data_IF_644978867713
#
_entry.id   IF_644978867713
#
_cell.length_a   1.000
_cell.length_b   1.000
_cell.length_c   1.000
_cell.angle_alpha   90.00
_cell.angle_beta   90.00
_cell.angle_gamma   90.00
#
_symmetry.space_group_name_H-M   'P 1'
#
loop_
_entity.id
_entity.type
_entity.pdbx_description
1 polymer ?
#
# COMPACT_ATOMS: atom_id res chain seq x y z
N UNK A 1 8.07 -17.60 10.83
CA UNK A 1 9.37 -16.58 10.62
C UNK A 1 8.65 -16.39 8.95
N UNK A 2 8.44 -15.19 8.75
CA UNK A 2 8.01 -14.42 7.81
C UNK A 2 9.25 -13.69 7.42
N UNK A 3 9.86 -13.79 6.88
CA UNK A 3 11.67 -13.30 5.98
C UNK A 3 10.88 -12.14 5.34
N UNK A 4 10.56 -10.86 5.95
CA UNK A 4 10.31 -9.77 4.94
C UNK A 4 11.72 -9.44 4.72
N UNK A 5 11.75 -9.56 3.19
CA UNK A 5 12.85 -9.30 2.05
C UNK A 5 12.56 -7.89 1.92
N UNK A 6 13.49 -7.23 2.56
CA UNK A 6 14.02 -5.63 1.73
C UNK A 6 14.47 -5.78 0.68
N UNK A 7 13.28 -5.16 -0.18
CA UNK A 7 13.41 -4.55 -1.81
C UNK A 7 14.83 -3.52 -1.84
N UNK A 8 16.17 -3.88 -2.13
CA UNK A 8 17.01 -2.60 -2.04
C UNK A 8 16.18 -1.84 -3.34
N UNK A 9 16.50 -0.57 -3.09
CA UNK A 9 15.88 0.36 -4.26
C UNK A 9 14.85 0.85 -4.25
N UNK A 10 13.73 0.35 -3.32
CA UNK A 10 12.60 0.60 -2.92
C UNK A 10 11.68 2.40 -3.35
N UNK A 11 12.95 3.16 -2.58
CA UNK A 11 12.45 4.42 -2.21
C UNK A 11 12.87 5.45 -3.50
N UNK A 12 13.74 4.74 -4.73
CA UNK A 12 13.97 5.33 -6.03
C UNK A 12 12.92 5.02 -6.57
N UNK A 13 12.36 3.58 -6.37
CA UNK A 13 11.58 3.42 -7.46
C UNK A 13 10.02 4.06 -7.08
N UNK A 14 10.03 4.46 -5.80
CA UNK A 14 8.24 4.59 -5.65
C UNK A 14 8.56 6.44 -6.07
N UNK A 15 9.95 7.28 -5.90
CA UNK A 15 9.43 8.33 -6.50
C UNK A 15 10.17 8.93 -8.11
N UNK A 16 10.31 7.54 -8.60
CA UNK A 16 10.25 7.40 -10.17
C UNK A 16 8.66 7.23 -10.58
N UNK A 17 7.95 6.09 -9.47
CA UNK A 17 6.92 5.91 -9.78
C UNK A 17 5.62 7.02 -9.36
N UNK A 18 5.80 7.48 -8.69
CA UNK A 18 5.28 9.06 -7.70
C UNK A 18 5.56 10.06 -9.09
N UNK A 19 7.03 10.47 -9.47
CA UNK A 19 6.79 11.91 -10.70
C UNK A 19 6.01 10.97 -11.93
N UNK A 20 5.99 9.73 -12.16
CA UNK A 20 5.42 9.27 -13.61
C UNK A 20 4.26 9.11 -13.70
N UNK A 21 3.54 9.00 -12.61
CA UNK A 21 2.12 9.07 -12.16
C UNK A 21 1.13 10.49 -12.32
N UNK A 22 2.73 11.21 -11.85
CA UNK A 22 1.96 12.67 -11.99
C UNK A 22 2.11 13.80 -12.83
N UNK A 23 2.91 13.00 -13.68
CA UNK A 23 3.49 14.00 -14.80
C UNK A 23 2.92 12.98 -16.31
N UNK A 24 2.78 11.71 -16.32
CA UNK A 24 2.14 10.65 -17.80
C UNK A 24 0.98 11.22 -17.87
N UNK A 25 0.97 11.48 -19.35
CA UNK A 25 -0.88 11.59 -20.44
C UNK A 25 -1.86 10.33 -19.69
N UNK A 26 -2.64 10.87 -19.45
CA UNK A 26 -3.75 9.65 -18.65
C UNK A 26 -4.70 9.33 -20.15
N UNK A 27 -4.19 8.82 -21.52
CA UNK A 27 -4.64 9.16 -22.85
C UNK A 27 -5.90 8.78 -22.47
N UNK A 28 -6.63 10.54 -22.82
CA UNK A 28 -8.43 10.83 -22.09
C UNK A 28 -8.80 9.75 -21.03
N UNK A 29 -8.68 8.80 -20.29
CA UNK A 29 -8.78 7.93 -19.19
C UNK A 29 -8.60 8.59 -17.90
N UNK A 30 -9.78 8.64 -17.15
CA UNK A 30 -9.67 9.04 -15.65
C UNK A 30 -9.31 7.84 -15.23
N UNK A 31 -8.37 7.69 -14.26
CA UNK A 31 -7.79 7.36 -13.25
C UNK A 31 -6.82 5.96 -14.39
N UNK A 32 -6.00 6.54 -15.55
CA UNK A 32 -5.58 5.18 -15.72
C UNK A 32 -4.81 4.28 -15.42
N UNK A 33 -5.03 3.45 -15.96
CA UNK A 33 -4.26 1.93 -15.45
C UNK A 33 -3.87 0.80 -16.83
N UNK A 34 -2.62 1.33 -17.03
CA UNK A 34 -1.99 0.23 -17.84
C UNK A 34 -2.11 -1.01 -17.84
N UNK A 35 -2.24 -1.53 -19.28
CA UNK A 35 -2.20 -3.27 -19.48
C UNK A 35 -1.84 -3.63 -20.32
N UNK A 36 -0.33 -4.54 -20.74
CA UNK A 36 0.48 -4.97 -21.64
C UNK A 36 -0.79 -6.19 -22.15
N UNK A 37 -1.06 -6.08 -23.00
CA UNK A 37 -1.93 -7.62 -24.05
C UNK A 37 -0.68 -7.60 -25.16
N UNK A 38 -0.99 -9.32 -25.29
CA UNK A 38 -0.34 -9.81 -26.53
C UNK A 38 -1.55 -10.74 -27.45
N UNK A 39 -1.36 -10.83 -28.50
CA UNK A 39 -2.05 -11.47 -29.12
C UNK A 39 -1.79 -13.18 -29.48
N UNK A 40 -3.13 -13.58 -29.09
CA UNK A 40 -3.22 -15.04 -29.51
C UNK A 40 -4.30 -15.27 -30.02
N UNK A 41 -3.74 -16.61 -31.30
CA UNK A 41 -5.13 -16.99 -31.67
C UNK A 41 -5.43 -18.57 -31.33
N UNK A 42 -7.06 -17.99 -31.31
CA UNK A 42 -8.12 -19.42 -30.56
C UNK A 42 -8.48 -19.84 -31.81
N UNK A 43 -8.88 -21.31 -31.81
CA UNK A 43 -9.84 -21.54 -32.65
C UNK A 43 -11.54 -21.54 -32.21
N UNK A 44 -12.11 -21.23 -33.02
CA UNK A 44 -13.56 -20.65 -32.09
C UNK A 44 -14.36 -21.56 -33.43
N UNK A 45 -15.74 -21.74 -33.26
CA UNK A 45 -16.90 -22.07 -33.70
C UNK A 45 -16.99 -21.25 -35.17
N UNK A 46 -17.02 -22.09 -36.42
CA UNK A 46 -17.06 -21.74 -37.45
C UNK A 46 -18.46 -20.27 -38.13
N UNK A 47 -19.08 -21.39 -36.80
CA UNK A 47 -20.74 -20.17 -36.29
C UNK A 47 -20.79 -19.00 -36.40
N UNK A 48 -19.73 -18.50 -35.16
CA UNK A 48 -19.66 -17.47 -34.32
C UNK A 48 -18.48 -16.61 -34.99
N UNK A 49 -18.12 -15.23 -34.29
CA UNK A 49 -17.27 -14.36 -34.79
C UNK A 49 -15.79 -14.72 -35.24
N UNK A 50 -14.94 -14.89 -36.11
CA UNK A 50 -13.99 -15.33 -36.39
C UNK A 50 -12.99 -13.89 -37.32
N UNK A 51 -11.83 -14.64 -37.19
CA UNK A 51 -10.99 -13.67 -37.92
C UNK A 51 -10.61 -14.31 -39.60
N UNK A 52 -10.47 -15.82 -39.40
CA UNK A 52 -9.67 -16.56 -40.29
C UNK A 52 -10.75 -17.97 -40.62
N UNK A 53 -11.02 -18.56 -41.75
CA UNK A 53 -11.87 -19.85 -41.47
C UNK A 53 -11.29 -20.61 -42.40
N UNK A 54 -10.89 -21.90 -42.59
CA UNK A 54 -10.64 -22.54 -43.83
C UNK A 54 -11.10 -24.06 -43.04
N UNK A 55 -10.49 -24.90 -44.33
CA UNK A 55 -11.01 -26.40 -44.21
C UNK A 55 -9.39 -26.87 -44.01
N UNK A 56 -9.33 -27.46 -42.89
CA UNK A 56 -8.47 -28.62 -42.88
C UNK A 56 -8.87 -30.00 -42.67
N UNK A 57 -7.33 -30.78 -43.31
CA UNK A 57 -7.55 -32.42 -43.07
C UNK A 57 -6.93 -32.62 -41.91
N UNK A 58 -8.02 -33.64 -41.38
CA UNK A 58 -7.57 -33.97 -39.94
C UNK A 58 -5.94 -34.89 -40.11
N UNK A 59 -5.98 -35.96 -40.90
CA UNK A 59 -4.80 -36.57 -40.95
C UNK A 59 -3.71 -36.29 -41.81
N UNK A 60 -3.66 -35.39 -42.67
CA UNK A 60 -2.75 -34.54 -43.69
C UNK A 60 -2.00 -33.31 -43.00
N UNK A 61 -2.74 -32.74 -42.10
CA UNK A 61 -2.32 -31.36 -41.54
C UNK A 61 -2.48 -30.51 -42.80
N UNK A 62 -3.04 -30.60 -44.09
CA UNK A 62 -3.13 -29.61 -45.13
C UNK A 62 -4.29 -28.55 -44.72
N UNK A 63 -4.29 -27.28 -45.62
CA UNK A 63 -5.13 -26.28 -45.43
C UNK A 63 -6.10 -26.39 -47.32
N UNK A 64 -7.55 -26.80 -47.08
CA UNK A 64 -7.55 -26.77 -48.45
C UNK A 64 -7.18 -25.54 -49.59
N UNK A 65 -7.29 -26.37 -51.01
CA UNK A 65 -7.03 -25.03 -51.90
C UNK A 65 -8.76 -24.14 -52.23
N UNK A 66 -8.76 -23.16 -52.80
CA UNK A 66 -9.86 -22.52 -52.89
C UNK A 66 -11.15 -23.32 -53.22
N UNK A 67 -10.54 -24.46 -54.68
CA UNK A 67 -11.74 -25.38 -55.70
C UNK A 67 -11.91 -26.17 -54.40
N UNK A 68 -11.06 -26.56 -53.58
CA UNK A 68 -11.84 -28.17 -53.03
C UNK A 68 -12.63 -27.61 -51.68
N UNK A 69 -11.89 -26.42 -51.23
CA UNK A 69 -12.89 -25.65 -50.32
C UNK A 69 -14.56 -25.10 -50.41
N UNK A 70 -14.28 -24.59 -51.78
CA UNK A 70 -15.62 -24.85 -52.65
C UNK A 70 -16.79 -26.02 -52.43
N UNK A 71 -15.81 -26.96 -53.02
CA UNK A 71 -17.23 -28.40 -53.20
C UNK A 71 -17.19 -28.92 -51.51
N UNK A 72 -16.13 -28.48 -50.63
CA UNK A 72 -16.65 -29.60 -49.20
C UNK A 72 -18.34 -27.90 -48.87
N UNK A 73 -17.47 -26.75 -49.16
CA UNK A 73 -19.17 -26.06 -48.69
C UNK A 73 -19.99 -26.59 -49.21
N UNK A 74 -20.11 -26.73 -50.09
CA UNK A 74 -21.59 -27.74 -51.01
C UNK A 74 -21.99 -28.76 -50.21
N UNK A 75 -21.10 -29.34 -49.98
CA UNK A 75 -21.00 -30.94 -49.17
C UNK A 75 -21.70 -30.70 -47.93
N UNK A 76 -21.18 -29.57 -47.50
CA UNK A 76 -21.35 -28.91 -46.19
C UNK A 76 -23.30 -28.59 -46.10
N UNK A 77 -23.22 -27.68 -46.99
CA UNK A 77 -24.61 -27.32 -47.08
C UNK A 77 -25.56 -28.19 -47.37
N UNK A 78 -25.66 -29.22 -48.03
CA UNK A 78 -26.47 -30.07 -48.79
C UNK A 78 -26.51 -31.56 -47.57
N UNK A 79 -25.62 -30.88 -46.37
CA UNK A 79 -25.73 -32.38 -45.62
C UNK A 79 -25.28 -33.51 -45.85
N UNK A 80 -24.36 -33.12 -46.56
CA UNK A 80 -23.47 -34.51 -47.06
C UNK A 80 -22.30 -34.70 -45.95
N UNK A 81 -21.94 -35.89 -45.98
CA UNK A 81 -20.23 -35.83 -45.42
C UNK A 81 -19.02 -34.98 -45.85
N UNK A 82 -18.18 -34.20 -45.31
CA UNK A 82 -17.53 -34.14 -45.60
C UNK A 82 -16.24 -34.90 -45.71
N UNK A 83 -15.88 -35.87 -45.25
CA UNK A 83 -15.03 -37.08 -44.82
C UNK A 83 -14.16 -36.73 -43.54
N UNK A 84 -12.92 -36.24 -43.89
CA UNK A 84 -11.45 -36.15 -43.04
C UNK A 84 -11.50 -34.87 -42.92
N UNK A 85 -12.26 -34.08 -43.47
CA UNK A 85 -12.57 -32.43 -43.78
C UNK A 85 -12.78 -31.70 -42.65
N UNK A 86 -12.45 -30.95 -42.17
CA UNK A 86 -13.06 -30.24 -40.88
C UNK A 86 -12.99 -28.54 -41.23
N UNK A 87 -14.33 -28.16 -40.84
CA UNK A 87 -14.04 -26.16 -40.79
C UNK A 87 -13.48 -25.86 -39.52
N UNK A 88 -12.12 -25.38 -39.53
CA UNK A 88 -12.12 -25.00 -38.45
C UNK A 88 -12.10 -23.30 -38.91
N UNK A 89 -12.69 -22.48 -37.67
CA UNK A 89 -12.28 -21.24 -37.59
C UNK A 89 -11.33 -21.01 -36.78
N UNK A 90 -10.58 -19.79 -36.56
CA UNK A 90 -9.79 -18.89 -35.81
C UNK A 90 -10.01 -17.04 -35.47
N UNK A 91 -9.52 -17.24 -34.23
CA UNK A 91 -9.65 -15.94 -34.52
C UNK A 91 -8.10 -15.38 -33.47
N UNK A 92 -7.96 -13.78 -33.49
CA UNK A 92 -7.24 -13.35 -32.80
C UNK A 92 -7.30 -12.28 -31.95
N UNK A 93 -7.04 -13.36 -30.57
CA UNK A 93 -7.72 -12.70 -29.13
C UNK A 93 -6.90 -11.61 -28.40
N UNK A 94 -7.13 -11.11 -27.74
CA UNK A 94 -6.08 -10.49 -26.93
C UNK A 94 -5.79 -10.71 -25.30
N UNK A 95 -4.74 -11.60 -25.08
CA UNK A 95 -4.33 -12.04 -23.59
C UNK A 95 -3.78 -11.39 -22.78
N UNK A 96 -4.07 -11.25 -21.77
CA UNK A 96 -3.95 -10.09 -21.07
C UNK A 96 -2.28 -10.88 -20.10
N UNK A 97 -1.31 -10.09 -20.17
CA UNK A 97 -0.51 -10.26 -19.53
C UNK A 97 0.20 -9.92 -18.10
N UNK A 98 0.14 -8.46 -18.16
CA UNK A 98 0.40 -7.67 -16.84
C UNK A 98 -0.13 -6.30 -17.08
N UNK A 99 -0.15 -5.43 -15.43
CA UNK A 99 -0.92 -4.17 -15.70
C UNK A 99 0.46 -3.45 -15.06
N UNK A 100 0.51 -2.07 -15.29
CA UNK A 100 1.26 -1.13 -14.29
C UNK A 100 0.08 0.48 -14.10
N UNK A 101 0.61 0.64 -13.25
CA UNK A 101 0.04 1.87 -12.85
C UNK A 101 0.64 3.33 -13.63
N UNK A 102 1.71 2.86 -14.23
CA UNK A 102 2.33 3.97 -15.77
C UNK A 102 2.74 3.38 -17.09
N UNK A 103 2.53 4.36 -18.24
CA UNK A 103 2.97 3.53 -19.07
C UNK A 103 4.35 3.14 -19.23
N UNK A 104 5.19 3.97 -18.41
CA UNK A 104 6.32 3.67 -18.90
C UNK A 104 6.38 2.32 -17.75
N UNK A 105 5.82 2.05 -16.86
CA UNK A 105 6.02 0.53 -16.46
C UNK A 105 5.82 -0.58 -17.52
N UNK A 106 4.85 -0.32 -18.39
CA UNK A 106 4.31 -1.28 -19.29
C UNK A 106 5.29 -1.32 -20.73
N UNK A 107 6.46 0.11 -20.70
CA UNK A 107 7.31 -0.02 -21.36
C UNK A 107 8.58 -0.98 -21.06
N UNK A 108 8.73 -0.74 -19.93
CA UNK A 108 9.90 -1.12 -19.12
C UNK A 108 9.82 -2.64 -19.23
N UNK A 109 8.52 -3.12 -18.96
CA UNK A 109 8.22 -4.64 -19.13
C UNK A 109 8.18 -5.36 -20.81
N UNK A 110 7.66 -4.13 -21.90
CA UNK A 110 8.10 -4.43 -23.08
C UNK A 110 9.28 -4.85 -23.44
N UNK A 111 10.09 -3.87 -22.60
CA UNK A 111 11.67 -3.97 -23.16
C UNK A 111 12.20 -5.27 -22.72
N UNK A 112 12.18 -5.63 -21.55
CA UNK A 112 12.39 -6.90 -21.16
C UNK A 112 11.75 -8.18 -21.30
N UNK A 113 10.35 -8.22 -21.53
CA UNK A 113 9.98 -9.55 -21.87
C UNK A 113 9.23 -9.35 -23.07
N UNK A 114 9.39 -8.45 -24.32
CA UNK A 114 8.52 -8.53 -25.70
C UNK A 114 8.87 -9.22 -26.63
N UNK A 115 10.25 -9.55 -26.55
CA UNK A 115 10.48 -10.86 -27.07
C UNK A 115 10.12 -12.54 -26.88
N UNK A 116 9.28 -12.46 -25.57
CA UNK A 116 8.71 -13.44 -25.80
C UNK A 116 6.94 -13.25 -26.31
N UNK A 117 6.84 -12.65 -26.52
CA UNK A 117 5.17 -11.88 -26.85
C UNK A 117 4.80 -11.93 -27.99
N UNK A 118 3.81 -11.92 -28.75
CA UNK A 118 3.20 -12.30 -29.61
C UNK A 118 2.04 -10.97 -30.22
N UNK A 119 2.84 -9.96 -31.18
CA UNK A 119 2.07 -8.44 -31.34
C UNK A 119 1.67 -8.06 -29.82
N UNK A 120 2.69 -7.41 -29.12
CA UNK A 120 2.60 -7.21 -27.69
C UNK A 120 1.97 -5.87 -28.03
N UNK A 121 0.65 -5.43 -27.45
CA UNK A 121 0.35 -3.40 -26.96
C UNK A 121 0.02 -3.45 -25.67
N UNK A 122 0.02 -1.91 -25.31
CA UNK A 122 -0.50 -1.34 -24.30
C UNK A 122 -1.48 -1.01 -24.49
N UNK A 123 -2.26 -0.96 -23.67
CA UNK A 123 -4.09 -0.41 -23.51
C UNK A 123 -4.09 0.32 -22.32
N UNK A 124 -4.93 1.66 -22.47
CA UNK A 124 -4.92 2.61 -21.27
C UNK A 124 -6.63 1.93 -20.76
N UNK A 125 -6.83 1.67 -19.68
CA UNK A 125 -8.16 1.10 -19.00
C UNK A 125 -7.98 2.03 -17.80
N UNK A 126 -9.30 2.18 -17.47
CA UNK A 126 -9.32 2.92 -15.80
C UNK A 126 -9.71 2.05 -14.57
N UNK A 127 -9.29 2.49 -13.74
CA UNK A 127 -9.62 2.30 -12.08
C UNK A 127 -10.83 2.63 -11.76
N UNK A 128 -11.89 3.12 -12.58
CA UNK A 128 -12.88 3.86 -11.74
C UNK A 128 -13.60 2.46 -11.46
N UNK A 129 -14.74 3.24 -10.60
CA UNK A 129 -14.96 1.90 -9.33
C UNK A 129 -14.31 1.13 -8.58
N UNK A 130 -13.04 1.18 -8.43
CA UNK A 130 -12.44 0.00 -8.11
C UNK A 130 -11.55 1.36 -7.04
N UNK A 131 -12.34 1.28 -6.04
CA UNK A 131 -11.92 2.17 -4.30
C UNK A 131 -10.96 2.19 -3.78
N UNK A 132 -10.32 0.53 -3.84
CA UNK A 132 -8.96 -0.17 -3.39
C UNK A 132 -7.98 0.42 -4.20
N UNK A 133 -7.80 0.35 -5.62
CA UNK A 133 -6.86 0.80 -6.25
C UNK A 133 -7.19 2.36 -6.66
N UNK A 134 -7.91 2.78 -6.37
CA UNK A 134 -8.16 4.15 -6.38
C UNK A 134 -7.00 5.08 -5.23
N UNK A 135 -7.64 4.29 -4.10
CA UNK A 135 -7.08 4.83 -2.88
C UNK A 135 -5.35 4.53 -2.83
N UNK A 136 -5.05 3.51 -3.55
CA UNK A 136 -3.32 3.08 -3.50
C UNK A 136 -3.20 3.80 -4.70
N UNK A 137 -3.74 4.29 -5.47
CA UNK A 137 -2.69 5.02 -6.54
C UNK A 137 -2.71 6.56 -6.34
N UNK A 138 -3.56 7.03 -5.32
CA UNK A 138 -3.89 8.37 -4.73
C UNK A 138 -2.82 8.46 -3.45
N UNK A 139 -2.54 7.56 -2.72
CA UNK A 139 -1.44 7.42 -2.02
C UNK A 139 -0.13 7.47 -2.68
N UNK A 140 0.14 6.55 -3.86
CA UNK A 140 1.37 7.00 -4.38
C UNK A 140 1.47 8.06 -5.19
N UNK A 141 0.34 8.89 -5.54
CA UNK A 141 0.60 9.87 -6.14
C UNK A 141 1.37 11.37 -5.17
N UNK A 142 0.89 10.88 -3.73
CA UNK A 142 0.74 12.28 -2.70
C UNK A 142 2.23 11.50 -1.97
N UNK A 143 2.67 10.45 -2.67
CA UNK A 143 4.53 10.01 -1.95
C UNK A 143 3.83 9.47 -0.54
N UNK A 144 2.76 9.51 0.28
CA UNK A 144 1.99 9.11 1.43
C UNK A 144 3.00 7.17 2.14
N UNK A 145 3.43 6.94 0.89
CA UNK A 145 4.20 5.46 1.04
C UNK A 145 5.72 5.50 1.17
N UNK A 146 6.43 6.81 0.49
CA UNK A 146 7.94 6.92 0.67
C UNK A 146 7.94 7.80 2.08
N UNK A 147 7.12 8.61 2.64
CA UNK A 147 7.23 9.41 3.62
C UNK A 147 6.94 8.41 5.10
N UNK A 148 6.57 7.60 5.56
CA UNK A 148 6.40 6.19 6.44
C UNK A 148 7.85 5.62 6.88
N UNK A 149 8.26 5.33 5.71
CA UNK A 149 10.34 4.83 5.74
C UNK A 149 10.80 6.09 6.52
N UNK A 150 10.82 7.55 5.84
CA UNK A 150 11.32 8.46 5.98
C UNK A 150 10.89 9.11 7.69
N UNK A 151 9.81 9.38 8.27
CA UNK A 151 8.94 9.15 9.88
C UNK A 151 9.95 8.43 10.73
N UNK A 152 10.58 7.33 10.27
CA UNK A 152 10.90 6.75 11.25
C UNK A 152 12.24 7.16 11.40
N UNK A 153 13.00 7.52 10.69
CA UNK A 153 14.50 8.26 10.35
C UNK A 153 14.36 9.84 10.98
N UNK A 154 13.53 10.65 11.18
CA UNK A 154 13.52 11.56 11.22
C UNK A 154 13.16 11.91 12.78
N UNK A 155 12.49 10.79 13.41
CA UNK A 155 12.18 10.71 14.95
C UNK A 155 13.39 10.12 15.61
N UNK A 156 14.09 9.22 15.07
CA UNK A 156 15.60 8.46 15.41
C UNK A 156 16.58 10.13 15.42
N UNK A 157 16.21 10.79 14.71
CA UNK A 157 17.32 11.88 14.23
C UNK A 157 16.81 13.00 15.13
N UNK A 158 15.32 13.55 15.13
CA UNK A 158 15.29 14.36 16.45
C UNK A 158 15.63 13.60 17.79
N UNK A 159 14.96 12.88 18.53
CA UNK A 159 15.47 12.07 19.41
C UNK A 159 16.56 12.08 20.17
N UNK A 160 17.88 11.98 18.73
CA UNK A 160 19.21 12.03 18.69
C UNK A 160 19.64 13.42 18.47
N UNK A 161 19.20 14.43 18.36
CA UNK A 161 19.57 15.39 18.13
C UNK A 161 18.86 16.44 19.38
N UNK A 162 17.84 16.10 20.24
CA UNK A 162 17.64 16.33 21.18
C UNK A 162 18.26 15.69 22.64
N UNK A 163 18.70 14.68 22.93
CA UNK A 163 19.65 14.22 23.70
C UNK A 163 21.12 14.67 23.51
N UNK A 164 21.38 15.09 22.07
CA UNK A 164 22.59 15.95 21.58
C UNK A 164 22.57 17.35 22.27
N UNK A 165 21.59 17.72 22.65
CA UNK A 165 20.94 19.49 22.79
C UNK A 165 21.30 19.45 24.38
N UNK A 166 20.56 18.22 25.10
CA UNK A 166 20.31 18.21 26.39
C UNK A 166 21.43 18.11 26.77
N UNK A 167 22.45 16.98 26.33
CA UNK A 167 24.06 16.97 26.84
C UNK A 167 25.17 18.12 26.80
N UNK A 168 24.74 19.19 25.63
CA UNK A 168 25.28 20.17 25.39
C UNK A 168 25.05 21.04 27.07
N UNK A 169 23.63 21.19 27.16
CA UNK A 169 23.18 22.31 27.59
C UNK A 169 23.31 21.66 29.64
N UNK A 170 23.45 21.03 29.67
CA UNK A 170 23.95 20.40 31.07
C UNK A 170 25.46 20.19 31.24
N UNK A 171 26.55 20.73 30.42
CA UNK A 171 27.97 20.27 30.47
C UNK A 171 27.72 18.77 30.85
N UNK A 172 27.33 18.36 30.01
CA UNK A 172 27.35 16.96 30.07
C UNK A 172 28.86 16.18 30.39
N UNK A 173 29.37 15.47 30.89
CA UNK A 173 30.89 14.68 31.49
C UNK A 173 31.30 14.49 29.84
N UNK A 174 32.90 14.52 29.50
CA UNK A 174 33.24 13.56 28.50
C UNK A 174 33.05 12.67 28.46
N UNK A 175 32.73 11.76 29.56
CA UNK A 175 32.08 10.50 29.72
C UNK A 175 30.89 10.09 28.59
N UNK A 176 30.16 11.08 29.27
CA UNK A 176 28.54 10.62 28.54
C UNK A 176 28.50 11.39 27.24
N UNK A 177 29.27 12.45 26.63
CA UNK A 177 29.37 12.48 25.15
C UNK A 177 30.09 11.47 24.60
N UNK A 178 31.08 11.03 24.78
CA UNK A 178 31.83 9.91 23.90
C UNK A 178 31.14 8.73 23.97
N UNK A 179 29.90 8.33 25.00
CA UNK A 179 28.76 7.38 25.41
C UNK A 179 27.58 7.34 24.40
N UNK A 180 27.22 8.77 24.32
CA UNK A 180 26.19 9.43 23.26
C UNK A 180 27.15 8.92 21.69
N UNK A 181 28.73 9.75 21.72
CA UNK A 181 28.93 9.60 20.64
C UNK A 181 29.11 7.66 19.60
N UNK A 182 29.22 6.82 20.68
CA UNK A 182 29.52 5.66 20.53
C UNK A 182 28.04 4.54 20.08
N UNK A 183 26.81 5.15 20.74
CA UNK A 183 25.57 4.95 20.62
C UNK A 183 25.31 5.50 18.86
N UNK A 184 25.47 7.00 18.84
CA UNK A 184 24.86 8.23 17.58
C UNK A 184 25.31 7.11 16.36
N UNK A 185 26.99 6.89 16.45
CA UNK A 185 27.85 6.45 15.56
C UNK A 185 27.28 5.59 14.57
N UNK A 186 27.05 3.78 15.29
CA UNK A 186 26.37 3.03 14.48
C UNK A 186 24.90 3.51 14.27
N UNK A 187 23.98 3.84 14.75
CA UNK A 187 22.19 4.18 14.27
C UNK A 187 22.55 4.93 13.36
N UNK A 188 23.32 5.93 13.07
CA UNK A 188 23.32 6.72 11.65
C UNK A 188 24.26 5.94 10.60
N UNK A 189 25.04 4.89 10.77
CA UNK A 189 25.50 4.10 9.73
C UNK A 189 24.85 2.83 9.60
N UNK A 190 23.49 2.85 10.18
CA UNK A 190 22.39 1.32 9.51
C UNK A 190 22.91 0.30 10.06
N UNK A 191 23.58 0.00 11.38
CA UNK A 191 23.27 -1.08 11.84
C UNK A 191 22.17 -1.89 12.82
N UNK A 192 21.75 -3.27 12.10
CA UNK A 192 20.54 -3.26 12.07
C UNK A 192 20.35 -3.74 13.87
N UNK A 193 19.13 -3.08 13.94
CA UNK A 193 18.60 -3.71 15.64
C UNK A 193 17.74 -4.77 15.60
N UNK A 194 18.79 -5.80 16.49
CA UNK A 194 17.77 -7.19 16.68
C UNK A 194 16.67 -6.54 17.54
N UNK A 195 14.97 -7.39 17.24
CA UNK A 195 13.91 -7.20 17.98
C UNK A 195 13.71 -7.63 19.26
N UNK A 196 14.91 -8.30 19.75
CA UNK A 196 15.46 -9.38 21.04
C UNK A 196 15.30 -8.07 22.16
N UNK A 197 16.08 -6.79 22.51
CA UNK A 197 16.04 -5.97 23.46
C UNK A 197 15.74 -5.25 23.68
N UNK A 198 14.12 -5.04 23.08
CA UNK A 198 13.47 -4.27 23.35
C UNK A 198 12.37 -4.36 24.66
N UNK A 199 11.87 -3.68 25.51
CA UNK A 199 11.09 -3.65 26.69
C UNK A 199 9.98 -3.02 26.29
N UNK A 200 8.90 -2.67 26.69
CA UNK A 200 7.61 -1.96 27.21
C UNK A 200 8.27 -1.81 28.34
N UNK A 201 8.39 0.04 28.22
CA UNK A 201 8.44 0.84 29.25
C UNK A 201 7.30 1.43 29.35
N UNK A 202 6.83 2.00 30.96
CA UNK A 202 5.47 2.45 31.27
C UNK A 202 6.01 3.97 31.60
N UNK A 203 5.74 4.97 31.29
CA UNK A 203 5.56 6.26 31.54
C UNK A 203 5.02 6.65 32.97
N UNK A 204 4.57 6.02 33.27
CA UNK A 204 3.34 6.42 34.55
C UNK A 204 4.10 5.95 35.61
N UNK A 205 4.24 4.33 35.53
CA UNK A 205 4.84 4.06 37.25
C UNK A 205 6.23 3.25 36.87
N UNK A 206 6.93 3.03 35.67
CA UNK A 206 7.92 3.06 35.45
C UNK A 206 8.45 1.37 35.35
N UNK A 207 7.64 0.74 35.26
CA UNK A 207 6.86 -0.67 35.24
C UNK A 207 7.98 -0.92 34.09
N UNK A 208 8.59 -2.01 33.70
CA UNK A 208 9.34 -2.73 32.81
C UNK A 208 8.86 -4.66 32.77
N UNK A 209 7.99 -4.66 31.51
CA UNK A 209 7.71 -5.67 31.25
C UNK A 209 8.43 -6.30 30.17
N UNK A 210 8.44 -7.88 30.14
CA UNK A 210 8.22 -8.48 29.09
C UNK A 210 7.15 -8.74 28.11
N UNK A 211 7.45 -9.06 26.95
CA UNK A 211 5.55 -8.51 25.92
C UNK A 211 4.84 -9.98 25.75
N UNK A 212 4.31 -10.19 26.78
CA UNK A 212 3.44 -11.66 26.09
C UNK A 212 2.11 -10.59 26.46
N UNK A 213 0.99 -11.42 25.23
CA UNK A 213 -0.07 -11.15 25.28
C UNK A 213 -1.29 -10.85 26.69
N UNK A 214 -0.58 -11.06 27.82
CA UNK A 214 -1.46 -11.24 29.19
C UNK A 214 -1.37 -9.76 29.95
N UNK A 215 0.07 -8.90 29.43
CA UNK A 215 0.74 -7.91 30.03
C UNK A 215 -0.03 -6.53 29.12
N UNK A 216 -0.95 -6.42 28.76
CA UNK A 216 -1.81 -4.95 28.48
C UNK A 216 -1.48 -3.91 29.14
N UNK A 217 -2.06 -4.31 30.42
CA UNK A 217 -2.30 -3.25 31.23
C UNK A 217 -1.88 -3.00 32.83
N UNK A 218 -0.43 -2.52 32.79
CA UNK A 218 0.14 -2.23 34.45
C UNK A 218 -0.52 -0.41 34.83
N UNK A 219 -0.88 0.01 33.72
CA UNK A 219 -1.66 1.47 33.40
C UNK A 219 -2.84 1.47 33.03
N UNK A 220 -4.08 2.57 33.73
CA UNK A 220 -5.27 2.40 33.17
C UNK A 220 -4.92 3.42 31.56
N UNK A 221 -4.04 3.76 31.42
CA UNK A 221 -3.68 4.57 30.48
C UNK A 221 -3.16 3.48 29.19
N UNK A 222 -2.87 3.19 29.65
CA UNK A 222 -2.29 1.83 28.60
C UNK A 222 -0.70 2.11 27.96
N UNK A 223 -0.83 3.45 28.06
CA UNK A 223 0.41 4.22 27.06
C UNK A 223 1.94 3.42 27.84
N UNK A 224 2.37 2.42 27.13
CA UNK A 224 3.94 2.15 27.35
C UNK A 224 4.73 2.10 25.84
N UNK A 225 5.65 2.63 25.78
CA UNK A 225 6.87 2.87 24.77
C UNK A 225 7.72 1.47 24.78
N UNK A 226 8.54 1.26 23.30
CA UNK A 226 9.11 0.50 23.21
C UNK A 226 10.45 0.96 23.44
N UNK A 227 11.55 0.72 24.64
CA UNK A 227 12.82 0.94 24.98
C UNK A 227 13.49 -0.23 24.98
N UNK A 228 15.30 -0.15 24.94
CA UNK A 228 15.81 -0.49 25.11
C UNK A 228 15.90 -1.09 26.88
N UNK A 229 16.15 -2.04 27.11
CA UNK A 229 16.05 -3.06 28.46
C UNK A 229 16.97 -1.86 29.05
N UNK A 230 18.29 -1.74 28.84
CA UNK A 230 18.82 -0.61 29.27
C UNK A 230 18.70 0.69 29.61
N UNK A 231 17.78 1.32 28.82
CA UNK A 231 17.48 2.42 29.12
C UNK A 231 15.89 2.52 29.96
N UNK A 232 15.61 1.66 29.64
CA UNK A 232 13.94 0.93 30.94
C UNK A 232 14.73 1.14 32.45
N UNK A 233 15.46 0.86 32.41
CA UNK A 233 16.06 0.38 33.71
C UNK A 233 16.85 1.65 34.34
N UNK A 234 17.42 2.25 33.39
CA UNK A 234 18.19 3.70 33.75
C UNK A 234 16.95 4.64 34.11
N UNK A 235 16.00 4.97 33.44
CA UNK A 235 14.90 5.80 33.45
C UNK A 235 13.85 5.37 34.65
N UNK A 236 14.22 4.07 35.10
CA UNK A 236 13.10 3.63 36.36
C UNK A 236 14.16 3.87 37.49
N UNK A 237 15.16 3.87 37.43
CA UNK A 237 16.20 4.32 38.54
C UNK A 237 16.58 5.71 39.01
N UNK A 238 15.57 7.35 37.70
CA UNK A 238 15.00 8.35 37.91
C UNK A 238 13.71 8.70 38.72
N UNK A 239 13.24 7.67 38.57
CA UNK A 239 11.91 7.51 39.05
C UNK A 239 11.54 7.08 40.52
N UNK A 240 12.50 6.76 41.15
CA UNK A 240 12.38 6.07 42.78
C UNK A 240 12.78 7.56 43.74
N UNK A 241 11.89 8.04 44.36
CA UNK A 241 11.47 8.69 45.67
C UNK A 241 10.44 7.23 46.28
N UNK A 242 11.53 6.43 47.44
CA UNK A 242 10.59 5.60 48.00
C UNK A 242 9.30 6.12 48.41
N UNK A 243 8.44 6.01 48.83
CA UNK A 243 7.16 5.24 49.71
C UNK A 243 5.73 4.75 49.32
N UNK A 244 5.49 5.29 48.35
CA UNK A 244 4.55 5.36 47.85
C UNK A 244 3.34 4.21 47.04
N UNK A 245 4.37 3.26 46.50
CA UNK A 245 4.11 2.25 45.50
C UNK A 245 4.01 1.19 45.56
N UNK A 246 3.84 0.49 47.21
CA UNK A 246 3.64 -0.76 47.74
C UNK A 246 2.06 -0.52 47.80
N UNK A 247 1.25 0.03 47.68
CA UNK A 247 -0.38 -0.31 47.76
C UNK A 247 -1.32 -0.20 47.23
N UNK A 248 -1.12 -0.16 46.24
CA UNK A 248 -1.57 0.30 44.51
C UNK A 248 -2.28 -0.51 43.61
N UNK A 249 -2.05 -1.63 43.89
CA UNK A 249 -2.22 -3.16 42.77
C UNK A 249 -2.58 -4.30 43.36
N UNK A 250 -3.63 -4.35 44.24
CA UNK A 250 -4.63 -5.46 44.54
C UNK A 250 -5.55 -4.82 44.95
N UNK A 251 -6.43 -4.91 43.76
CA UNK A 251 -7.93 -5.52 43.38
C UNK A 251 -8.35 -6.47 42.43
N UNK A 252 -9.58 -7.29 42.32
CA UNK A 252 -9.30 -8.62 42.59
C UNK A 252 -9.71 -8.91 41.10
N UNK A 253 -9.32 -10.37 40.42
CA UNK A 253 -9.49 -11.14 39.51
C UNK A 253 -11.40 -10.82 39.32
N UNK A 254 -12.10 -10.79 38.48
CA UNK A 254 -13.49 -11.08 37.94
C UNK A 254 -13.10 -11.68 36.80
N UNK A 255 -13.64 -12.63 36.54
CA UNK A 255 -13.83 -13.35 35.29
C UNK A 255 -14.93 -12.42 34.03
N UNK A 256 -14.58 -12.45 32.86
CA UNK A 256 -15.03 -12.11 31.92
C UNK A 256 -16.24 -13.03 31.67
N UNK A 257 -17.57 -12.53 31.42
CA UNK A 257 -18.63 -13.15 30.75
C UNK A 257 -19.02 -12.41 29.29
N UNK A 258 -19.28 -13.42 28.58
CA UNK A 258 -19.67 -12.48 27.10
C UNK A 258 -20.95 -12.46 26.52
N UNK A 259 -21.59 -11.49 27.85
CA UNK A 259 -23.09 -10.58 27.87
C UNK A 259 -22.36 -9.48 27.64
N UNK A 260 -21.83 -8.60 26.75
CA UNK A 260 -22.09 -7.24 26.30
C UNK A 260 -23.60 -6.69 26.54
N UNK A 261 -24.26 -6.07 26.64
CA UNK A 261 -25.31 -5.48 26.70
C UNK A 261 -25.88 -4.84 25.39
N UNK A 262 -26.46 -5.11 24.61
CA UNK A 262 -26.97 -4.18 23.38
C UNK A 262 -27.20 -2.97 22.88
N UNK A 263 -27.53 -2.38 24.58
CA UNK A 263 -28.06 -1.03 24.59
C UNK A 263 -26.44 0.23 24.55
N UNK A 264 -25.65 -0.59 24.87
CA UNK A 264 -24.40 0.63 25.84
C UNK A 264 -23.96 0.69 24.03
N UNK A 265 -24.11 -0.58 23.18
CA UNK A 265 -23.17 -0.21 21.99
C UNK A 265 -24.12 0.44 20.91
N UNK A 266 -25.44 0.78 21.47
CA UNK A 266 -26.40 1.90 20.49
C UNK A 266 -26.02 3.39 21.06
N UNK A 267 -25.79 3.74 22.55
CA UNK A 267 -25.25 4.64 22.54
C UNK A 267 -24.33 5.35 22.48
N UNK A 268 -23.23 4.36 22.44
CA UNK A 268 -21.81 4.46 21.90
C UNK A 268 -21.95 5.32 20.28
N UNK A 269 -22.73 4.18 19.42
CA UNK A 269 -22.90 4.62 18.05
C UNK A 269 -23.59 5.81 17.88
N UNK A 270 -24.79 6.19 17.80
CA UNK A 270 -25.34 7.76 18.32
C UNK A 270 -24.16 8.81 18.76
N UNK A 271 -23.34 8.86 19.93
CA UNK A 271 -22.36 9.59 19.97
C UNK A 271 -21.23 10.31 19.24
N UNK A 272 -20.90 8.84 18.17
CA UNK A 272 -19.77 8.99 17.17
C UNK A 272 -20.55 9.79 15.67
N UNK A 273 -21.68 8.91 15.54
CA UNK A 273 -22.79 9.85 14.92
C UNK A 273 -22.73 11.32 15.22
N UNK A 274 -23.75 12.09 16.36
CA UNK A 274 -23.59 13.44 16.63
C UNK A 274 -22.15 13.75 16.34
N UNK A 275 -20.93 13.13 17.09
CA UNK A 275 -19.40 13.97 16.64
C UNK A 275 -19.33 14.51 15.12
N UNK A 276 -19.43 12.90 14.46
CA UNK A 276 -19.23 13.47 12.81
C UNK A 276 -20.17 14.60 12.46
N UNK A 277 -21.45 14.57 12.24
CA UNK A 277 -22.34 15.60 12.20
C UNK A 277 -21.64 17.36 12.88
N UNK A 278 -21.29 17.15 14.01
CA UNK A 278 -20.48 18.63 14.57
C UNK A 278 -19.01 19.05 13.37
N UNK A 279 -18.13 17.85 13.04
CA UNK A 279 -17.06 18.02 12.18
C UNK A 279 -17.69 18.73 11.17
N UNK A 280 -18.33 17.92 10.83
CA UNK A 280 -19.22 18.66 9.26
C UNK A 280 -19.87 19.85 9.09
N UNK A 281 -20.08 20.37 10.29
CA UNK A 281 -20.83 21.54 10.55
C UNK A 281 -19.72 22.61 11.23
N UNK A 282 -18.54 22.35 11.47
CA UNK A 282 -17.49 22.75 11.60
C UNK A 282 -16.49 23.33 10.19
N UNK A 283 -16.80 22.44 9.66
CA UNK A 283 -15.76 22.21 7.99
C UNK A 283 -16.66 23.13 7.19
N UNK A 284 -17.67 23.29 7.20
CA UNK A 284 -19.14 24.00 6.74
C UNK A 284 -18.44 25.57 6.91
N UNK A 285 -18.36 25.53 8.38
CA UNK A 285 -18.15 27.30 8.60
C UNK A 285 -16.82 27.82 8.19
N UNK A 286 -15.78 27.10 8.32
CA UNK A 286 -14.16 27.07 7.68
C UNK A 286 -14.10 27.73 6.42
N UNK A 287 -15.04 26.86 5.44
CA UNK A 287 -15.28 26.72 3.95
C UNK A 287 -15.64 28.51 3.87
N UNK A 288 -16.98 28.80 4.40
CA UNK A 288 -17.74 30.00 4.69
C UNK A 288 -16.61 31.19 4.88
N UNK A 289 -15.86 31.07 5.74
CA UNK A 289 -14.98 31.61 6.43
C UNK A 289 -13.47 32.13 5.26
N UNK A 290 -13.01 31.16 4.68
CA UNK A 290 -12.35 31.44 3.98
C UNK A 290 -12.49 32.13 2.67
N UNK A 291 -13.69 31.13 1.71
CA UNK A 291 -14.15 32.30 0.61
C UNK A 291 -14.92 33.80 1.26
N UNK A 292 -15.16 33.71 2.06
CA UNK A 292 -15.15 35.54 2.76
C UNK A 292 -14.06 36.35 2.86
N UNK A 293 -12.87 35.57 2.67
CA UNK A 293 -11.45 35.95 3.15
C UNK A 293 -10.82 36.05 1.65
N UNK A 294 -11.25 35.37 0.85
CA UNK A 294 -10.64 35.26 -0.60
C UNK A 294 -11.56 36.72 -1.43
N UNK A 295 -12.86 36.92 -1.42
CA UNK A 295 -13.68 37.98 -1.42
C UNK A 295 -13.33 39.33 -1.15
N UNK A 296 -12.45 39.28 0.19
CA UNK A 296 -12.07 40.59 0.57
C UNK A 296 -10.51 40.62 0.39
N UNK A 297 -10.15 40.00 -0.14
CA UNK A 297 -8.76 40.07 -0.81
C UNK A 297 -9.23 40.67 -2.43
N UNK A 298 -9.84 40.11 -2.62
CA UNK A 298 -9.76 40.59 -4.32
C UNK A 298 -10.93 41.78 -4.22
N UNK A 299 -11.48 42.19 -2.95
CA UNK A 299 -11.98 43.81 -3.33
C UNK A 299 -10.41 44.73 -2.47
N UNK A 300 -9.67 44.15 -2.06
CA UNK A 300 -8.59 45.02 -1.68
C UNK A 300 -7.44 44.77 -3.03
N UNK A 301 -7.85 44.78 -3.82
CA UNK A 301 -6.87 44.49 -5.38
C UNK A 301 -5.67 43.99 -4.56
N UNK A 302 -5.16 42.80 -3.68
CA UNK A 302 -4.14 42.39 -3.72
C UNK A 302 -4.84 40.81 -4.65
N UNK A 303 -4.08 41.29 -5.65
CA UNK A 303 -3.80 39.84 -6.99
C UNK A 303 -2.79 38.81 -6.10
N UNK A 304 -3.52 37.66 -5.93
CA UNK A 304 -2.63 36.63 -5.08
C UNK A 304 -1.83 36.42 -6.16
#
# INVERSE_FOLDING_TARGET
>A
MTMTKRVDGLPAILERLQLSLNTQDGRYTADPFYCVFSKREIVVDADYDHDQIGWWHQERHEEASETKARRLELLRRDGRETGEWVKIATKEISYFETACFTEQGCKDFLEIQGHNLRKPYIYATSLFRNREMLALREALMVGQLAEKSDRSNRVIADLVNSLRDTAIKYQGSQQLRTQLANIIVPVLKGVELHRTDLVRYCHECGHIGEVNDQHLDCCPSGQGSYVRRAVAEQARLSLSKPEQSKNACQLPSEEWSDDADPEITKAAYLELQARQDQLQTELAQTRAALLKAEQALEKAGVKA
#
